data_IF_907344240124
#
_entry.id   IF_907344240124
#
_cell.length_a   1.000
_cell.length_b   1.000
_cell.length_c   1.000
_cell.angle_alpha   90.00
_cell.angle_beta   90.00
_cell.angle_gamma   90.00
#
_symmetry.space_group_name_H-M   'P 1'
#
loop_
_entity.id
_entity.type
_entity.pdbx_description
1 polymer ?
#
# COMPACT_ATOMS: atom_id res chain seq x y z
N UNK A 1 13.32 8.92 0.10
CA UNK A 1 12.39 9.43 -0.72
C UNK A 1 11.46 7.82 -0.60
N UNK A 2 10.07 8.35 -0.27
CA UNK A 2 9.12 7.42 0.42
C UNK A 2 7.68 7.81 -0.93
N UNK A 3 7.01 7.03 -1.52
CA UNK A 3 5.73 7.71 -2.43
C UNK A 3 4.68 6.75 -1.59
N UNK A 4 3.85 7.51 -1.44
CA UNK A 4 2.79 6.28 -1.37
C UNK A 4 1.60 6.26 -2.62
N UNK A 5 1.40 5.29 -2.93
CA UNK A 5 0.55 5.23 -4.11
C UNK A 5 -0.81 5.16 -3.29
N UNK A 6 -1.81 6.07 -3.59
CA UNK A 6 -3.59 6.25 -3.07
C UNK A 6 -4.56 5.84 -4.35
N UNK A 7 -4.91 5.09 -4.92
CA UNK A 7 -5.96 4.16 -5.38
C UNK A 7 -7.41 5.42 -5.14
N UNK A 8 -7.32 6.76 -5.18
CA UNK A 8 -8.73 7.41 -5.23
C UNK A 8 -9.79 7.13 -5.38
N UNK A 9 -9.94 6.14 -6.64
CA UNK A 9 -11.57 5.39 -7.07
C UNK A 9 -11.76 4.30 -6.01
N UNK A 10 -11.06 4.01 -5.16
CA UNK A 10 -11.19 3.12 -4.48
C UNK A 10 -11.60 3.61 -2.31
N UNK A 11 -11.26 4.26 -2.25
CA UNK A 11 -11.32 5.47 -0.79
C UNK A 11 -12.72 5.06 -0.97
N UNK A 12 -13.60 4.83 0.25
CA UNK A 12 -14.80 5.41 0.76
C UNK A 12 -15.94 4.36 -0.04
N UNK A 13 -15.42 3.91 -0.74
CA UNK A 13 -16.46 2.51 -1.75
C UNK A 13 -16.04 1.35 -1.21
N UNK A 14 -15.64 1.00 -0.47
CA UNK A 14 -15.24 -0.50 0.20
C UNK A 14 -14.77 -2.00 -0.78
N UNK A 15 -14.58 -0.90 -1.50
CA UNK A 15 -13.89 -1.70 -2.61
C UNK A 15 -12.09 -1.94 -2.90
N UNK A 16 -11.70 -2.85 -2.57
CA UNK A 16 -10.41 -2.87 -2.61
C UNK A 16 -9.73 -3.11 -3.97
N UNK A 17 -8.46 -2.85 -4.28
CA UNK A 17 -7.92 -3.13 -5.32
C UNK A 17 -7.19 -4.22 -5.33
N UNK A 18 -7.01 -5.34 -6.44
CA UNK A 18 -7.00 -6.42 -6.55
C UNK A 18 -5.25 -6.26 -6.74
N UNK A 19 -4.80 -7.71 -6.41
CA UNK A 19 -3.02 -7.47 -6.06
C UNK A 19 -2.14 -7.74 -7.59
N UNK A 20 -3.33 -8.21 -8.36
CA UNK A 20 -2.89 -8.13 -9.87
C UNK A 20 -3.08 -6.49 -10.65
N UNK A 21 -3.86 -5.32 -9.80
CA UNK A 21 -3.78 -4.22 -10.60
C UNK A 21 -3.19 -3.53 -9.31
N UNK A 22 -2.94 -3.59 -8.04
CA UNK A 22 -1.64 -3.66 -7.42
C UNK A 22 -0.23 -3.73 -8.09
N UNK A 23 0.25 -4.98 -8.59
CA UNK A 23 1.62 -5.31 -9.90
C UNK A 23 1.66 -4.52 -10.07
N UNK A 24 0.43 -4.41 -11.35
CA UNK A 24 0.64 -3.22 -12.83
C UNK A 24 0.82 -1.81 -12.36
N UNK A 25 0.37 -1.61 -11.06
CA UNK A 25 0.40 0.02 -10.44
C UNK A 25 2.09 -0.03 -10.51
N UNK A 26 2.45 -0.55 -9.67
CA UNK A 26 3.66 -0.84 -8.75
C UNK A 26 5.35 -0.82 -9.50
N UNK A 27 4.73 -1.82 -10.56
CA UNK A 27 5.60 -2.01 -11.53
C UNK A 27 5.78 -0.48 -12.45
N UNK A 28 4.47 -0.29 -12.86
CA UNK A 28 4.75 1.44 -13.69
C UNK A 28 5.47 2.53 -13.42
N UNK A 29 5.01 2.49 -11.78
CA UNK A 29 5.76 3.14 -11.07
C UNK A 29 7.28 3.15 -11.06
N UNK A 30 7.99 2.25 -10.16
CA UNK A 30 9.18 1.88 -9.89
C UNK A 30 9.90 1.97 -11.66
N UNK A 31 9.19 1.51 -13.02
CA UNK A 31 9.81 1.69 -14.11
C UNK A 31 9.91 3.45 -14.36
N UNK A 32 8.92 4.44 -14.25
CA UNK A 32 8.60 5.81 -14.48
C UNK A 32 9.92 6.32 -13.76
N UNK A 33 9.91 6.12 -12.44
CA UNK A 33 10.89 6.29 -11.21
C UNK A 33 12.13 6.37 -11.67
N UNK A 34 12.44 4.99 -12.34
CA UNK A 34 13.98 4.97 -12.89
C UNK A 34 14.27 5.98 -14.05
N UNK A 35 13.44 6.08 -14.99
CA UNK A 35 13.37 6.37 -16.41
C UNK A 35 13.70 7.97 -16.05
N UNK A 36 12.95 8.54 -15.88
CA UNK A 36 12.75 9.96 -15.74
C UNK A 36 13.66 10.62 -14.06
N UNK A 37 13.47 9.86 -12.84
CA UNK A 37 14.28 10.65 -11.69
C UNK A 37 15.87 9.89 -11.46
N UNK A 38 16.02 8.96 -12.29
CA UNK A 38 16.95 7.72 -11.99
C UNK A 38 17.26 7.04 -10.81
N UNK A 39 15.87 6.93 -9.83
CA UNK A 39 15.88 6.22 -8.95
C UNK A 39 15.47 4.71 -8.72
N UNK A 40 16.42 3.84 -8.67
CA UNK A 40 16.15 2.93 -8.95
C UNK A 40 15.47 1.37 -8.00
N UNK A 41 15.67 2.16 -6.47
CA UNK A 41 15.17 1.50 -5.59
C UNK A 41 14.63 2.41 -4.69
N UNK A 42 13.07 3.23 -5.29
CA UNK A 42 12.17 3.54 -4.38
C UNK A 42 11.81 2.80 -3.29
N UNK A 43 10.85 3.46 -2.01
CA UNK A 43 10.25 2.68 -1.15
C UNK A 43 8.52 3.41 -1.00
N UNK A 44 8.00 1.95 -1.86
CA UNK A 44 6.75 2.56 -2.71
C UNK A 44 5.93 2.05 -1.24
N UNK A 45 4.90 2.37 -0.75
CA UNK A 45 3.62 2.37 0.60
C UNK A 45 2.44 2.45 -0.55
N UNK A 46 1.87 1.87 0.06
CA UNK A 46 0.30 1.85 -0.14
C UNK A 46 -0.51 2.71 0.86
N UNK A 47 -0.99 3.68 -0.25
CA UNK A 47 -2.18 4.73 0.79
C UNK A 47 -3.81 4.41 0.55
N UNK A 48 -4.09 3.40 0.06
CA UNK A 48 -5.63 3.22 0.26
C UNK A 48 -5.90 2.87 1.53
N UNK A 49 -6.89 2.12 1.43
CA UNK A 49 -7.86 1.94 2.81
C UNK A 49 -6.91 0.38 3.36
N UNK A 50 -6.70 0.47 4.18
CA UNK A 50 -5.44 -0.44 5.13
C UNK A 50 -6.80 -0.92 6.19
N UNK A 51 -6.77 -2.19 6.64
CA UNK A 51 -7.53 -2.30 7.90
C UNK A 51 -7.22 -4.04 8.23
N UNK A 52 -7.41 -3.95 9.72
CA UNK A 52 -6.90 -5.25 10.17
C UNK A 52 -7.27 -6.57 9.52
N UNK A 53 -8.30 -6.30 8.41
CA UNK A 53 -9.34 -8.04 7.71
C UNK A 53 -8.24 -7.85 6.51
N UNK A 54 -7.71 -6.83 5.71
CA UNK A 54 -7.12 -6.98 4.89
C UNK A 54 -5.29 -6.68 4.42
N UNK A 55 -4.91 -6.25 5.38
CA UNK A 55 -3.49 -6.08 5.28
C UNK A 55 -2.23 -6.72 5.32
N UNK A 56 -2.77 -8.26 5.69
CA UNK A 56 -2.11 -9.51 5.17
C UNK A 56 -2.11 -9.85 3.96
N UNK A 57 -3.11 -9.75 3.47
CA UNK A 57 -3.49 -9.64 1.66
C UNK A 57 -2.81 -8.78 0.76
N UNK A 58 -2.75 -7.32 1.60
CA UNK A 58 -2.53 -6.11 0.88
C UNK A 58 -0.53 -6.50 0.99
N UNK A 59 -0.20 -7.44 2.10
CA UNK A 59 1.33 -7.70 2.55
C UNK A 59 2.11 -8.83 1.23
N UNK A 60 1.36 -9.38 1.02
CA UNK A 60 1.41 -10.51 0.14
C UNK A 60 2.13 -9.87 -1.07
N UNK A 61 1.67 -8.95 -1.77
CA UNK A 61 2.37 -8.21 -2.78
C UNK A 61 3.80 -7.53 -2.19
N UNK A 62 4.89 -8.26 -3.01
CA UNK A 62 6.69 -8.41 -2.76
C UNK A 62 7.03 -7.02 -3.54
N UNK A 63 6.02 -5.92 -3.78
CA UNK A 63 6.18 -4.50 -4.73
C UNK A 63 5.93 -3.53 -3.78
N UNK A 64 4.92 -3.70 -2.34
CA UNK A 64 4.89 -3.03 -1.28
C UNK A 64 5.19 -3.02 -0.65
N UNK A 65 6.14 -2.04 0.08
CA UNK A 65 7.14 -1.67 0.90
C UNK A 65 6.61 -1.20 2.59
N UNK A 66 4.95 -1.28 2.51
CA UNK A 66 4.41 -0.56 3.81
C UNK A 66 2.95 -0.05 3.22
N UNK A 67 2.74 0.73 4.40
CA UNK A 67 1.35 1.17 4.30
C UNK A 67 1.33 2.66 4.97
N UNK A 68 0.44 3.69 4.15
CA UNK A 68 0.06 4.61 4.84
C UNK A 68 -1.39 4.62 5.40
N UNK A 69 -1.24 4.66 6.29
CA UNK A 69 -2.47 4.23 6.84
C UNK A 69 -3.50 5.36 7.59
N UNK A 70 -4.47 5.45 6.65
CA UNK A 70 -5.47 6.92 7.25
C UNK A 70 -6.71 6.25 8.68
N UNK A 71 -8.06 6.09 8.47
CA UNK A 71 -8.75 6.49 9.97
C UNK A 71 -8.62 5.19 10.62
N UNK A 72 -8.09 4.19 10.16
CA UNK A 72 -7.72 3.09 11.13
C UNK A 72 -6.40 3.40 12.01
N UNK A 73 -5.24 4.10 11.54
CA UNK A 73 -4.25 4.86 12.74
C UNK A 73 -4.75 5.35 13.85
N UNK A 74 -6.09 6.13 13.57
CA UNK A 74 -6.24 7.13 14.81
C UNK A 74 -7.21 6.41 15.92
N UNK A 75 -7.39 4.86 15.49
CA UNK A 75 -8.14 3.64 16.58
C UNK A 75 -6.74 2.75 17.08
N UNK A 76 -6.26 2.88 18.42
CA UNK A 76 -5.01 2.14 18.78
C UNK A 76 -5.00 0.90 18.55
N UNK A 77 -5.95 0.29 19.39
CA UNK A 77 -6.51 -1.08 18.76
C UNK A 77 -6.45 -1.17 16.94
N UNK A 78 -7.06 -0.55 16.44
CA UNK A 78 -7.02 -1.18 14.78
C UNK A 78 -5.98 -1.11 14.39
N UNK A 79 -4.92 -0.09 14.42
CA UNK A 79 -3.79 -0.16 14.47
C UNK A 79 -2.52 -1.18 14.54
N UNK A 80 -2.75 -1.45 16.16
CA UNK A 80 -1.58 -2.30 16.47
C UNK A 80 -2.32 -3.83 15.90
N UNK A 81 -3.21 -3.88 15.73
CA UNK A 81 -4.07 -5.01 15.23
C UNK A 81 -3.56 -5.16 14.11
N UNK A 82 -3.74 -4.61 12.68
CA UNK A 82 -2.73 -4.12 11.72
C UNK A 82 -1.37 -4.52 11.45
N UNK A 83 -0.84 -4.31 12.48
CA UNK A 83 0.66 -4.14 12.54
C UNK A 83 1.03 -5.62 12.77
N UNK A 84 0.16 -6.69 13.58
CA UNK A 84 0.21 -8.15 13.92
C UNK A 84 0.17 -8.59 12.82
N UNK A 85 -1.54 -8.35 12.17
CA UNK A 85 -1.73 -9.26 10.86
C UNK A 85 -0.64 -9.26 9.82
N UNK A 86 0.15 -7.72 9.59
CA UNK A 86 1.01 -8.32 8.79
C UNK A 86 2.61 -8.77 9.21
N UNK A 87 2.53 -8.81 10.20
CA UNK A 87 3.60 -9.02 10.72
C UNK A 87 3.72 -10.79 11.13
N UNK A 88 2.78 -11.27 10.47
CA UNK A 88 2.02 -12.62 11.07
C UNK A 88 2.45 -14.00 10.35
#
# INVERSE_FOLDING_TARGET
MIIAYEPIWSIGTGIVPSNNYLDQIYTKLKKFLREKYKVNSPILIYGGSVTPDNVATLGENSLISGFLIGGASLKSKSFIEIIKNYFR
#
